data_IF_316826274448
#
_entry.id   IF_316826274448
#
_cell.length_a   1.000
_cell.length_b   1.000
_cell.length_c   1.000
_cell.angle_alpha   90.00
_cell.angle_beta   90.00
_cell.angle_gamma   90.00
#
_symmetry.space_group_name_H-M   'P 1'
#
loop_
_entity.id
_entity.type
_entity.pdbx_description
1 polymer ?
#
# COMPACT_ATOMS: atom_id res chain seq x y z
N UNK A 1 -1.58 -31.58 11.80
CA UNK A 1 -1.84 -30.40 12.33
C UNK A 1 -0.69 -29.40 11.69
N UNK A 2 -0.81 -28.81 11.26
CA UNK A 2 0.22 -27.58 10.58
C UNK A 2 1.16 -26.75 11.88
N UNK A 3 2.16 -26.40 11.61
CA UNK A 3 3.30 -26.29 12.69
C UNK A 3 2.48 -24.55 12.39
N UNK A 4 2.93 -23.98 13.87
CA UNK A 4 3.39 -22.53 13.69
C UNK A 4 3.84 -21.94 12.75
N UNK A 5 5.08 -22.31 12.51
CA UNK A 5 6.17 -21.22 11.71
C UNK A 5 5.34 -21.88 10.47
N UNK A 6 4.60 -22.83 9.53
CA UNK A 6 4.19 -22.97 8.25
C UNK A 6 3.47 -22.00 8.11
N UNK A 7 1.94 -22.05 9.61
CA UNK A 7 0.81 -20.66 9.21
C UNK A 7 1.64 -19.16 8.98
N UNK A 8 2.97 -18.65 10.17
CA UNK A 8 3.29 -17.88 9.92
C UNK A 8 3.69 -17.77 8.22
N UNK A 9 4.64 -18.13 8.14
CA UNK A 9 5.21 -18.56 6.53
C UNK A 9 3.77 -17.57 5.29
N UNK A 10 2.89 -19.18 4.77
CA UNK A 10 1.51 -18.98 4.17
C UNK A 10 0.75 -17.65 4.73
N UNK A 11 0.50 -17.33 5.81
CA UNK A 11 -0.02 -15.83 5.79
C UNK A 11 0.90 -14.80 5.47
N UNK A 12 2.39 -14.45 5.62
CA UNK A 12 3.21 -13.79 5.43
C UNK A 12 3.40 -13.54 3.59
N UNK A 13 3.42 -15.13 2.67
CA UNK A 13 3.52 -14.68 2.21
C UNK A 13 1.99 -14.36 0.91
N UNK A 14 0.63 -14.76 1.62
CA UNK A 14 -0.75 -13.99 0.95
C UNK A 14 -0.37 -12.37 1.20
N UNK A 15 0.21 -12.33 2.37
CA UNK A 15 0.10 -10.54 2.18
C UNK A 15 1.17 -9.94 1.16
N UNK A 16 2.20 -10.49 1.17
CA UNK A 16 3.12 -10.17 0.43
C UNK A 16 2.69 -10.40 -1.22
N UNK A 17 2.11 -10.91 -1.18
CA UNK A 17 0.98 -10.90 -3.01
C UNK A 17 0.87 -9.21 -3.59
N UNK A 18 0.58 -8.55 -2.64
CA UNK A 18 0.45 -7.07 -2.64
C UNK A 18 1.19 -6.56 -2.97
N UNK A 19 2.19 -6.04 -2.47
CA UNK A 19 3.71 -5.65 -2.49
C UNK A 19 4.38 -6.40 -3.78
N UNK A 20 4.32 -7.48 -3.90
CA UNK A 20 4.92 -8.09 -5.04
C UNK A 20 4.25 -8.03 -6.62
N UNK A 21 2.75 -7.96 -6.37
CA UNK A 21 2.03 -7.21 -7.69
C UNK A 21 2.52 -5.96 -8.13
N UNK A 22 2.81 -4.54 -6.66
CA UNK A 22 2.95 -3.62 -6.99
C UNK A 22 4.16 -3.06 -7.69
N UNK A 23 5.39 -3.75 -6.67
CA UNK A 23 6.83 -3.65 -7.19
C UNK A 23 7.32 -4.46 -8.07
N UNK A 24 7.15 -5.70 -8.29
CA UNK A 24 7.35 -6.62 -9.23
C UNK A 24 7.13 -5.85 -10.65
N UNK A 25 6.11 -5.27 -11.08
CA UNK A 25 5.82 -4.69 -12.32
C UNK A 25 6.72 -3.33 -12.53
N UNK A 26 7.18 -2.92 -11.71
CA UNK A 26 8.08 -1.69 -11.90
C UNK A 26 8.95 -1.41 -12.89
N UNK A 27 9.76 -2.55 -13.05
CA UNK A 27 10.93 -2.41 -14.23
C UNK A 27 10.14 -2.80 -15.61
N UNK A 28 8.56 -3.32 -15.52
CA UNK A 28 8.10 -3.89 -16.93
C UNK A 28 7.50 -2.10 -17.34
N UNK A 29 7.26 -1.57 -16.19
CA UNK A 29 6.45 -0.25 -16.94
C UNK A 29 6.81 0.63 -18.33
N UNK A 30 8.05 0.30 -18.81
CA UNK A 30 8.29 1.37 -19.63
C UNK A 30 8.17 0.21 -20.62
N UNK A 31 8.57 -0.69 -20.79
CA UNK A 31 8.60 -2.35 -21.77
C UNK A 31 7.08 -1.99 -22.74
N UNK A 32 6.04 -1.92 -21.06
CA UNK A 32 4.98 -2.34 -21.41
C UNK A 32 4.29 -0.92 -22.12
N UNK A 33 4.87 0.16 -21.78
CA UNK A 33 4.46 1.44 -22.99
C UNK A 33 4.90 1.70 -23.82
N UNK A 34 6.27 1.24 -24.18
CA UNK A 34 6.51 1.26 -25.63
C UNK A 34 5.42 0.52 -26.52
N UNK A 35 5.06 -1.18 -26.10
CA UNK A 35 4.46 -1.88 -26.71
C UNK A 35 2.97 -1.42 -27.21
N UNK A 36 2.04 -1.06 -26.01
CA UNK A 36 0.94 -0.65 -25.68
C UNK A 36 0.25 0.77 -26.15
N UNK A 37 1.39 1.80 -26.91
CA UNK A 37 0.40 2.50 -27.30
C UNK A 37 0.05 3.63 -25.84
N UNK A 38 0.44 4.34 -25.39
CA UNK A 38 -0.57 5.21 -24.32
C UNK A 38 -1.44 6.13 -24.50
N UNK A 39 -2.40 6.17 -25.06
CA UNK A 39 -3.45 7.02 -25.11
C UNK A 39 -4.28 8.25 -24.07
N UNK A 40 -4.60 9.25 -24.26
CA UNK A 40 -5.36 9.71 -23.07
C UNK A 40 -6.62 9.43 -22.86
N UNK A 41 -6.75 9.21 -22.03
CA UNK A 41 -6.66 9.43 -20.52
C UNK A 41 -4.86 8.88 -20.10
N UNK A 42 -5.35 7.31 -20.75
CA UNK A 42 -4.44 6.28 -19.82
C UNK A 42 -3.17 6.39 -19.60
N UNK A 43 -1.89 6.32 -19.05
CA UNK A 43 -0.68 6.57 -18.94
C UNK A 43 -0.55 5.26 -18.62
N UNK A 44 1.16 5.02 -18.69
CA UNK A 44 1.81 3.57 -18.07
C UNK A 44 1.70 3.35 -16.43
N UNK A 45 1.33 4.92 -15.95
CA UNK A 45 1.56 5.29 -14.70
C UNK A 45 0.25 5.00 -13.94
N UNK A 46 -0.87 4.71 -14.91
CA UNK A 46 -2.36 4.11 -14.28
C UNK A 46 -2.55 3.11 -14.58
N UNK A 47 -1.53 2.01 -14.48
CA UNK A 47 -0.99 0.93 -14.31
C UNK A 47 -0.80 0.37 -12.72
N UNK A 48 0.01 1.23 -11.94
CA UNK A 48 0.09 1.17 -10.55
C UNK A 48 -0.97 1.82 -9.90
N UNK A 49 -1.69 3.39 -10.26
CA UNK A 49 -2.41 3.65 -9.70
C UNK A 49 -3.80 2.64 -9.75
N UNK A 50 -4.19 2.31 -10.88
CA UNK A 50 -5.96 1.72 -10.93
C UNK A 50 -5.77 0.33 -10.00
N UNK A 51 -4.78 -0.24 -10.39
CA UNK A 51 -4.18 -1.68 -8.68
C UNK A 51 -4.41 -1.14 -7.62
N UNK A 52 -3.96 -0.01 -7.21
CA UNK A 52 -4.45 0.08 -5.79
C UNK A 52 -5.93 0.87 -5.58
N UNK A 53 -6.41 1.30 -7.27
CA UNK A 53 -7.89 1.73 -6.70
C UNK A 53 -8.56 0.59 -6.70
N UNK A 54 -8.23 -0.44 -7.44
CA UNK A 54 -9.14 -2.07 -7.18
C UNK A 54 -9.05 -2.67 -6.07
N UNK A 55 -7.79 -2.11 -5.65
CA UNK A 55 -7.24 -2.96 -3.90
C UNK A 55 -8.20 -1.84 -3.05
N UNK A 56 -8.80 -1.07 -3.06
CA UNK A 56 -9.26 0.16 -1.94
C UNK A 56 -10.91 -0.81 -2.23
N UNK A 57 -11.63 -0.65 -3.84
CA UNK A 57 -12.65 -1.22 -3.84
C UNK A 57 -12.98 -2.38 -2.83
N UNK A 58 -11.84 -3.35 -3.33
CA UNK A 58 -11.65 -4.81 -2.75
C UNK A 58 -11.62 -4.71 -0.89
N UNK A 59 -10.91 -3.90 -0.10
CA UNK A 59 -10.95 -3.34 0.76
C UNK A 59 -12.43 -3.09 1.50
N UNK A 60 -12.73 -2.32 0.52
CA UNK A 60 -14.25 -1.62 1.10
C UNK A 60 -14.96 -3.28 1.37
N UNK A 61 -15.34 -4.13 0.57
CA UNK A 61 -16.05 -5.26 0.64
C UNK A 61 -15.83 -6.56 0.51
N UNK A 62 -14.86 -6.65 0.70
CA UNK A 62 -13.81 -7.91 1.02
C UNK A 62 -13.99 -8.02 2.75
N UNK A 63 -13.51 -6.75 3.66
CA UNK A 63 -13.63 -7.11 4.71
C UNK A 63 -15.11 -7.04 5.88
N UNK A 64 -16.17 -7.36 5.24
CA UNK A 64 -17.20 -7.14 6.15
C UNK A 64 -18.28 -8.41 4.87
N UNK A 65 -17.52 -8.91 3.92
CA UNK A 65 -18.25 -9.99 3.31
C UNK A 65 -17.56 -11.04 4.05
N UNK A 66 -15.97 -10.72 4.66
CA UNK A 66 -14.80 -12.34 5.06
C UNK A 66 -15.62 -11.92 6.62
N UNK A 67 -16.63 -10.96 7.22
CA UNK A 67 -16.96 -11.31 8.63
C UNK A 67 -18.30 -12.10 8.35
N UNK A 68 -19.05 -11.92 7.23
CA UNK A 68 -20.25 -12.42 6.87
C UNK A 68 -19.80 -14.18 6.23
N UNK A 69 -19.45 -14.85 5.59
CA UNK A 69 -19.62 -15.67 5.07
C UNK A 69 -18.34 -16.77 5.23
N UNK A 70 -17.40 -16.08 6.36
CA UNK A 70 -16.22 -16.79 7.28
C UNK A 70 -14.97 -16.55 5.82
N UNK A 71 -13.69 -16.42 7.02
CA UNK A 71 -12.52 -15.79 6.32
C UNK A 71 -11.46 -16.73 5.29
N UNK A 72 -11.67 -17.62 5.13
CA UNK A 72 -11.15 -19.06 4.15
C UNK A 72 -12.16 -18.84 2.78
N UNK A 73 -13.20 -18.72 2.93
CA UNK A 73 -14.42 -18.14 1.99
C UNK A 73 -13.79 -17.11 1.00
N UNK A 74 -14.15 -15.85 2.07
CA UNK A 74 -13.51 -14.73 1.55
C UNK A 74 -12.00 -14.81 0.90
N UNK A 75 -11.16 -15.15 1.57
CA UNK A 75 -9.43 -14.86 0.81
C UNK A 75 -9.31 -15.88 -0.55
N UNK A 76 -10.47 -17.08 -0.68
CA UNK A 76 -10.52 -18.25 -1.96
C UNK A 76 -11.30 -17.37 -3.04
N UNK A 77 -12.00 -16.49 -2.52
CA UNK A 77 -13.04 -15.80 -3.71
C UNK A 77 -11.56 -14.36 -3.80
N UNK A 78 -11.00 -13.47 -3.17
CA UNK A 78 -10.38 -12.57 -3.16
C UNK A 78 -9.11 -13.41 -4.42
N UNK A 79 -8.48 -14.39 -3.79
CA UNK A 79 -7.12 -15.20 -4.58
C UNK A 79 -8.06 -15.20 -6.53
N UNK A 80 -9.00 -16.00 -6.12
CA UNK A 80 -9.73 -16.20 -7.49
C UNK A 80 -9.88 -15.39 -8.39
N UNK A 81 -10.43 -13.77 -7.75
CA UNK A 81 -10.85 -12.80 -8.72
C UNK A 81 -9.06 -12.43 -9.13
N UNK A 82 -8.25 -12.39 -8.19
CA UNK A 82 -7.17 -11.73 -8.45
C UNK A 82 -6.44 -12.89 -9.81
N UNK A 83 -6.81 -13.80 -9.89
CA UNK A 83 -6.37 -14.64 -11.00
C UNK A 83 -6.95 -14.66 -11.88
N UNK A 84 -8.16 -14.30 -12.14
CA UNK A 84 -9.05 -13.77 -13.70
C UNK A 84 -8.14 -12.47 -13.92
N UNK A 85 -8.29 -11.82 -12.79
CA UNK A 85 -7.15 -10.22 -13.62
C UNK A 85 -6.15 -10.29 -13.76
N UNK A 86 -5.33 -11.26 -13.00
CA UNK A 86 -3.66 -11.12 -13.45
C UNK A 86 -3.83 -11.77 -14.98
N UNK A 87 -4.80 -13.00 -15.32
CA UNK A 87 -4.98 -13.80 -16.70
C UNK A 87 -5.41 -12.73 -17.52
N UNK A 88 -6.54 -11.96 -17.54
CA UNK A 88 -6.87 -10.85 -18.11
C UNK A 88 -5.51 -9.95 -18.71
N UNK A 89 -4.83 -10.00 -17.79
CA UNK A 89 -3.55 -8.60 -17.90
C UNK A 89 -2.37 -9.67 -18.58
N UNK A 90 -2.10 -10.83 -18.96
CA UNK A 90 -1.41 -11.28 -19.03
C UNK A 90 -2.04 -11.83 -20.58
N UNK A 91 -2.80 -12.05 -21.17
CA UNK A 91 -3.36 -11.90 -22.13
C UNK A 91 -3.25 -10.59 -22.86
N UNK A 92 -3.48 -9.08 -22.19
CA UNK A 92 -3.69 -8.07 -23.15
C UNK A 92 -3.22 -8.09 -24.29
N UNK A 93 -3.82 -7.33 -24.94
CA UNK A 93 -3.00 -6.60 -26.45
C UNK A 93 -3.48 -5.15 -26.46
N UNK A 94 -3.79 -4.26 -25.34
CA UNK A 94 -4.25 -2.94 -25.56
C UNK A 94 -4.02 -2.60 -23.92
N UNK A 95 -3.68 -0.97 -23.81
CA UNK A 95 -3.76 -0.47 -22.27
C UNK A 95 -4.59 -0.50 -21.59
N UNK A 96 -6.09 -0.35 -21.94
CA UNK A 96 -6.92 -0.67 -20.87
C UNK A 96 -7.38 -1.84 -20.97
N UNK A 97 -7.09 -2.66 -21.92
CA UNK A 97 -7.57 -4.25 -21.45
C UNK A 97 -6.33 -4.67 -19.97
N UNK A 98 -5.33 -4.42 -20.29
CA UNK A 98 -4.22 -4.39 -19.21
C UNK A 98 -4.87 -3.73 -18.33
N UNK A 99 -4.65 -2.57 -17.91
CA UNK A 99 -5.85 -1.64 -16.60
C UNK A 99 -7.09 -2.21 -16.23
N UNK A 100 -7.94 -2.72 -16.66
CA UNK A 100 -8.80 -3.50 -16.18
C UNK A 100 -8.51 -4.60 -15.62
N UNK A 101 -7.58 -5.96 -16.60
CA UNK A 101 -6.89 -7.01 -15.64
C UNK A 101 -6.33 -6.55 -14.36
N UNK A 102 -5.66 -5.20 -13.87
CA UNK A 102 -4.75 -4.54 -13.06
C UNK A 102 -5.99 -4.23 -11.86
N UNK A 103 -6.88 -3.63 -12.02
CA UNK A 103 -8.34 -3.30 -11.18
C UNK A 103 -8.64 -4.61 -11.17
N UNK A 104 -9.26 -5.82 -11.70
CA UNK A 104 -9.35 -6.97 -11.08
C UNK A 104 -8.34 -7.65 -10.17
N UNK A 105 -7.39 -7.53 -10.59
CA UNK A 105 -6.29 -8.00 -9.92
C UNK A 105 -6.37 -7.42 -8.73
N UNK A 106 -6.14 -6.11 -8.46
CA UNK A 106 -6.08 -5.01 -7.34
C UNK A 106 -7.62 -5.35 -6.22
N UNK A 107 -8.80 -5.51 -6.49
CA UNK A 107 -9.90 -6.04 -6.25
C UNK A 107 -9.64 -7.40 -5.44
N UNK A 108 -8.68 -8.25 -6.02
CA UNK A 108 -9.07 -9.72 -5.59
C UNK A 108 -8.09 -9.55 -4.77
N UNK A 109 -6.67 -8.85 -4.41
CA UNK A 109 -5.40 -9.18 -3.80
C UNK A 109 -5.84 -8.57 -2.35
N UNK A 110 -6.65 -8.21 -2.50
CA UNK A 110 -7.40 -6.90 -1.21
C UNK A 110 -8.10 -8.26 0.17
N UNK A 111 -8.62 -9.67 -1.08
CA UNK A 111 -9.36 -10.77 0.10
C UNK A 111 -8.09 -11.19 0.90
N UNK A 112 -6.70 -11.94 0.04
CA UNK A 112 -5.87 -12.59 1.03
C UNK A 112 -5.14 -11.38 2.25
N UNK A 113 -4.91 -10.40 1.63
CA UNK A 113 -4.76 -9.15 2.53
C UNK A 113 -5.55 -9.15 3.93
N UNK A 114 -6.62 -8.83 3.77
CA UNK A 114 -8.02 -8.47 5.15
C UNK A 114 -8.24 -9.77 5.92
N UNK A 115 -8.15 -11.09 4.84
CA UNK A 115 -8.58 -12.14 5.34
C UNK A 115 -7.39 -12.80 6.33
N UNK A 116 -5.96 -12.60 5.89
CA UNK A 116 -5.16 -13.20 6.75
C UNK A 116 -4.76 -12.10 7.59
N UNK A 117 -5.12 -10.87 8.00
CA UNK A 117 -4.85 -10.29 9.17
C UNK A 117 -5.85 -10.94 10.17
N UNK A 118 -7.15 -11.17 9.73
CA UNK A 118 -8.23 -11.33 10.51
C UNK A 118 -8.03 -12.87 10.94
N UNK A 119 -7.82 -14.00 10.29
CA UNK A 119 -7.10 -15.31 10.76
C UNK A 119 -6.62 -14.99 11.93
N UNK A 120 -5.41 -14.29 11.57
CA UNK A 120 -4.41 -13.92 12.93
C UNK A 120 -5.10 -13.37 14.00
N UNK A 121 -5.93 -12.33 14.25
CA UNK A 121 -6.90 -11.91 15.28
C UNK A 121 -7.31 -13.12 15.46
N UNK A 122 -7.85 -13.89 14.78
CA UNK A 122 -9.14 -14.97 15.26
C UNK A 122 -8.67 -15.99 16.10
N UNK A 123 -7.09 -16.29 15.82
CA UNK A 123 -5.93 -17.40 16.56
C UNK A 123 -5.39 -17.01 17.42
N UNK A 124 -5.16 -16.02 17.40
CA UNK A 124 -4.05 -14.96 18.57
C UNK A 124 -3.83 -13.75 19.14
N UNK A 125 -3.90 -13.70 20.52
CA UNK A 125 -3.34 -12.83 21.50
C UNK A 125 -2.56 -12.72 21.79
N UNK A 126 -2.44 -10.92 22.49
CA UNK A 126 -1.08 -10.52 23.38
C UNK A 126 -0.03 -10.63 22.46
N UNK A 127 1.03 -10.92 22.82
CA UNK A 127 2.40 -11.19 22.49
C UNK A 127 2.74 -11.83 21.37
N UNK A 128 1.84 -13.39 21.34
CA UNK A 128 2.15 -14.49 20.03
C UNK A 128 1.69 -13.47 18.71
N UNK A 129 0.78 -13.15 19.10
CA UNK A 129 -0.16 -12.17 17.50
C UNK A 129 0.72 -10.71 17.29
N UNK A 130 1.36 -10.21 18.21
CA UNK A 130 2.83 -9.11 18.09
C UNK A 130 3.96 -9.89 17.31
N UNK A 131 4.04 -11.20 18.07
CA UNK A 131 5.69 -11.83 17.19
C UNK A 131 5.05 -12.22 16.13
N UNK A 132 3.83 -12.83 15.22
CA UNK A 132 3.22 -12.89 14.24
C UNK A 132 3.39 -12.00 13.48
N UNK A 133 2.94 -10.36 14.03
CA UNK A 133 2.79 -9.64 12.95
C UNK A 133 4.28 -9.13 12.80
N UNK A 134 5.16 -9.16 14.00
CA UNK A 134 6.58 -8.68 13.53
C UNK A 134 7.51 -9.79 12.57
N UNK A 135 7.31 -10.68 12.46
CA UNK A 135 7.92 -11.57 11.56
C UNK A 135 6.92 -11.47 10.11
N UNK A 136 5.84 -11.16 10.04
CA UNK A 136 5.22 -11.00 8.73
C UNK A 136 5.39 -9.62 8.31
N UNK A 137 5.81 -8.56 9.36
CA UNK A 137 6.60 -7.25 8.75
C UNK A 137 7.87 -7.28 7.94
N UNK A 138 8.33 -8.03 8.80
CA UNK A 138 10.17 -8.73 8.07
C UNK A 138 10.28 -9.17 6.82
N UNK A 139 8.92 -10.31 6.31
CA UNK A 139 9.04 -10.30 5.39
C UNK A 139 7.96 -9.73 4.27
N UNK A 140 7.46 -9.09 4.53
CA UNK A 140 6.88 -7.64 4.00
C UNK A 140 7.77 -6.72 3.57
N UNK A 141 9.00 -6.47 4.11
CA UNK A 141 9.93 -5.70 3.88
C UNK A 141 10.95 -5.93 2.62
N UNK A 142 11.25 -7.39 2.64
CA UNK A 142 12.02 -7.99 1.79
C UNK A 142 11.11 -8.10 0.53
N UNK A 143 10.18 -8.04 0.28
CA UNK A 143 9.38 -8.04 -0.84
C UNK A 143 9.46 -6.92 -1.73
N UNK A 144 9.46 -5.91 -1.78
CA UNK A 144 10.24 -4.75 -2.27
C UNK A 144 11.29 -4.60 -2.61
N UNK A 145 11.82 -5.07 -2.17
CA UNK A 145 13.80 -4.87 -1.94
C UNK A 145 14.14 -6.08 -3.29
N UNK A 146 12.70 -7.24 -3.37
CA UNK A 146 13.53 -8.43 -4.33
C UNK A 146 12.88 -8.59 -5.53
N UNK A 147 11.44 -8.30 -5.31
CA UNK A 147 10.44 -8.13 -6.58
C UNK A 147 10.68 -7.69 -7.40
N UNK A 148 11.65 -6.39 -7.61
CA UNK A 148 12.07 -5.49 -8.80
C UNK A 148 12.81 -6.57 -9.39
N UNK A 149 13.66 -7.03 -8.59
CA UNK A 149 15.26 -7.63 -9.12
C UNK A 149 14.52 -9.16 -10.04
N UNK A 150 13.93 -10.00 -8.83
CA UNK A 150 13.33 -11.09 -9.64
C UNK A 150 12.60 -10.61 -10.91
N UNK A 151 12.12 -9.88 -10.79
CA UNK A 151 10.74 -9.68 -12.30
C UNK A 151 11.83 -8.83 -13.59
N UNK A 152 13.11 -7.87 -12.98
CA UNK A 152 13.90 -7.91 -14.13
C UNK A 152 14.60 -9.08 -14.41
N UNK A 153 14.84 -9.79 -14.12
CA UNK A 153 15.42 -11.25 -14.55
C UNK A 153 14.19 -12.04 -14.82
N UNK A 154 13.16 -12.33 -14.89
CA UNK A 154 12.20 -12.59 -15.97
C UNK A 154 11.98 -12.20 -16.77
N UNK A 155 11.90 -10.60 -17.13
CA UNK A 155 12.05 -9.78 -18.33
C UNK A 155 12.70 -9.96 -19.34
N UNK A 156 13.90 -10.15 -18.70
CA UNK A 156 14.97 -10.44 -19.34
C UNK A 156 14.94 -11.45 -20.16
N UNK A 157 14.32 -12.77 -19.71
CA UNK A 157 14.15 -14.07 -20.08
C UNK A 157 13.15 -14.31 -21.02
N UNK A 158 12.09 -13.90 -20.24
CA UNK A 158 10.76 -14.35 -21.50
C UNK A 158 10.00 -12.71 -21.74
N UNK A 159 9.99 -11.61 -21.49
CA UNK A 159 9.52 -9.99 -21.30
C UNK A 159 8.21 -9.86 -20.61
N UNK A 160 7.92 -8.70 -20.46
CA UNK A 160 7.37 -8.63 -19.26
C UNK A 160 6.19 -9.22 -19.16
N UNK A 161 5.60 -10.25 -19.86
CA UNK A 161 4.50 -11.44 -19.43
C UNK A 161 4.37 -12.16 -18.90
N UNK A 162 5.41 -12.92 -19.03
CA UNK A 162 6.34 -13.73 -17.87
C UNK A 162 6.20 -13.16 -16.62
N UNK A 163 5.96 -11.93 -16.23
CA UNK A 163 5.83 -11.46 -14.73
C UNK A 163 4.07 -11.64 -14.61
N UNK A 164 3.38 -11.44 -15.19
CA UNK A 164 1.90 -11.76 -14.69
C UNK A 164 2.08 -13.44 -14.77
N UNK A 165 2.48 -14.31 -15.51
CA UNK A 165 2.54 -16.08 -15.32
C UNK A 165 2.98 -15.97 -14.13
N UNK A 166 4.23 -15.67 -13.76
CA UNK A 166 4.59 -15.88 -12.28
C UNK A 166 3.79 -15.12 -10.85
N UNK A 167 2.99 -14.23 -11.46
CA UNK A 167 2.02 -14.10 -9.93
C UNK A 167 0.81 -14.61 -10.32
N UNK A 168 0.61 -15.38 -11.59
CA UNK A 168 -0.53 -16.63 -11.39
C UNK A 168 0.32 -17.93 -10.73
N UNK A 169 0.85 -18.36 -11.20
CA UNK A 169 1.61 -19.12 -10.69
C UNK A 169 1.90 -19.43 -8.87
N UNK A 170 2.76 -17.98 -8.23
CA UNK A 170 2.12 -18.13 -7.11
C UNK A 170 1.02 -18.07 -6.96
N UNK A 171 -0.03 -17.35 -7.02
CA UNK A 171 -1.00 -16.83 -6.52
C UNK A 171 -1.87 -18.91 -6.63
N UNK A 172 -1.44 -19.78 -7.51
CA UNK A 172 -2.29 -20.46 -7.77
C UNK A 172 -1.36 -21.72 -6.34
N UNK A 173 -0.05 -21.39 -6.37
CA UNK A 173 0.50 -22.20 -5.24
C UNK A 173 0.42 -21.67 -3.98
N UNK A 174 0.07 -20.78 -3.63
CA UNK A 174 -0.12 -20.46 -2.50
C UNK A 174 -2.03 -20.30 -1.81
N UNK A 175 -3.14 -20.75 -2.99
CA UNK A 175 -4.36 -20.87 -3.30
C UNK A 175 -4.30 -22.59 -2.90
N UNK A 176 -3.57 -23.79 -3.27
CA UNK A 176 -3.72 -25.04 -3.21
C UNK A 176 -2.76 -25.30 -1.83
N UNK A 177 -1.53 -24.69 -1.12
CA UNK A 177 -1.35 -24.15 -0.40
C UNK A 177 -2.21 -23.89 1.03
N UNK A 178 -2.94 -22.87 0.66
CA UNK A 178 -4.30 -22.35 1.78
C UNK A 178 -5.18 -23.63 1.79
N UNK A 179 -5.39 -23.98 0.99
CA UNK A 179 -6.83 -24.95 0.70
C UNK A 179 -6.26 -26.40 1.19
N UNK A 180 -5.18 -26.67 1.49
CA UNK A 180 -4.54 -28.03 1.93
C UNK A 180 -4.46 -28.30 3.66
N UNK A 181 -3.96 -26.32 4.21
CA UNK A 181 -3.69 -26.60 5.02
C UNK A 181 -4.29 -25.65 6.45
N UNK A 182 -5.10 -24.36 5.68
CA UNK A 182 -5.49 -23.59 6.87
C UNK A 182 -6.85 -23.93 6.73
N UNK A 183 -7.66 -24.12 7.87
CA UNK A 183 -8.78 -24.73 8.35
C UNK A 183 -9.87 -22.76 8.02
N UNK A 184 -10.66 -22.95 8.54
CA UNK A 184 -11.73 -21.88 8.87
C UNK A 184 -11.34 -21.56 9.99
N UNK A 185 -11.43 -20.04 10.55
CA UNK A 185 -10.64 -19.73 11.79
C UNK A 185 -12.41 -19.08 11.99
N UNK A 186 -12.97 -18.11 11.34
CA UNK A 186 -14.68 -17.95 12.16
C UNK A 186 -15.54 -19.06 11.95
N UNK A 187 -15.88 -19.03 13.87
CA UNK A 187 -16.91 -20.18 13.91
C UNK A 187 -18.20 -19.48 13.15
N UNK A 188 -19.24 -20.43 12.45
CA UNK A 188 -20.39 -20.23 11.94
C UNK A 188 -21.34 -18.85 13.19
N UNK A 189 -21.14 -19.30 14.38
CA UNK A 189 -21.89 -18.83 15.39
C UNK A 189 -21.31 -17.02 15.82
N UNK A 190 -19.53 -16.93 15.37
CA UNK A 190 -19.54 -15.56 15.15
C UNK A 190 -19.70 -14.23 13.88
N UNK A 191 -19.87 -15.15 12.65
CA UNK A 191 -20.57 -14.51 11.28
C UNK A 191 -21.90 -13.73 11.88
N UNK A 192 -21.25 -12.55 11.12
CA UNK A 192 -21.93 -11.67 10.91
C UNK A 192 -23.05 -11.03 9.88
N UNK A 193 -23.71 -11.49 9.95
CA UNK A 193 -24.75 -11.21 8.45
C UNK A 193 -24.34 -9.75 7.41
N UNK A 194 -23.84 -9.77 6.04
CA UNK A 194 -24.39 -8.75 5.84
C UNK A 194 -25.36 -8.04 5.43
N UNK A 195 -25.58 -7.22 6.46
CA UNK A 195 -27.06 -6.42 6.74
C UNK A 195 -26.82 -5.28 5.82
N UNK A 196 -27.22 -4.60 4.70
CA UNK A 196 -26.57 -3.69 3.64
C UNK A 196 -26.89 -2.42 4.46
N UNK A 197 -28.40 -2.05 5.26
CA UNK A 197 -28.60 -1.05 5.88
C UNK A 197 -27.81 -0.55 7.48
N UNK A 198 -27.81 -1.37 7.98
CA UNK A 198 -26.28 -1.23 9.13
C UNK A 198 -25.35 -0.94 8.99
N UNK A 199 -24.60 -2.38 7.84
CA UNK A 199 -23.14 -1.74 7.31
C UNK A 199 -23.03 -0.09 6.94
N UNK A 200 -23.98 0.52 5.81
CA UNK A 200 -24.36 1.59 5.53
C UNK A 200 -24.70 3.04 6.51
N UNK A 201 -25.18 2.77 7.47
CA UNK A 201 -25.50 2.91 9.06
C UNK A 201 -24.16 3.42 9.90
N UNK A 202 -23.47 1.88 9.74
CA UNK A 202 -22.28 1.75 10.60
C UNK A 202 -20.84 3.22 9.90
N UNK A 203 -21.08 2.26 8.80
CA UNK A 203 -20.01 3.53 7.59
C UNK A 203 -20.28 5.00 8.00
N UNK A 204 -21.82 5.26 7.70
CA UNK A 204 -22.14 6.59 8.10
C UNK A 204 -21.35 7.28 9.54
N UNK A 205 -21.64 6.24 10.53
CA UNK A 205 -21.21 7.22 11.57
C UNK A 205 -19.81 6.76 12.13
N UNK A 206 -18.85 5.97 10.96
CA UNK A 206 -17.52 6.06 11.10
C UNK A 206 -17.47 7.13 10.59
N UNK A 207 -17.69 7.68 8.80
CA UNK A 207 -17.57 8.41 8.12
C UNK A 207 -18.10 10.14 8.76
N UNK A 208 -18.56 10.04 9.40
CA UNK A 208 -19.17 11.26 10.13
C UNK A 208 -18.12 12.00 11.39
N UNK A 209 -17.37 10.90 11.73
CA UNK A 209 -16.35 11.37 12.61
C UNK A 209 -15.19 12.24 11.92
N UNK A 210 -15.20 13.76 11.95
CA UNK A 210 -13.77 14.70 10.99
C UNK A 210 -12.63 13.94 11.72
N UNK A 211 -12.49 13.69 12.61
CA UNK A 211 -11.00 13.34 13.19
C UNK A 211 -10.70 11.53 12.24
N UNK A 212 -11.45 11.09 12.18
CA UNK A 212 -11.19 9.56 10.89
C UNK A 212 -10.98 10.37 9.70
N UNK A 213 -11.95 11.19 8.60
CA UNK A 213 -11.71 11.66 7.94
C UNK A 213 -10.61 12.18 7.57
N UNK A 214 -10.37 13.16 8.37
CA UNK A 214 -8.90 13.98 8.42
C UNK A 214 -7.65 13.02 8.12
N UNK A 215 -7.51 11.79 9.52
CA UNK A 215 -7.27 11.00 9.18
C UNK A 215 -6.56 10.13 8.25
N UNK A 216 -8.04 9.44 7.55
CA UNK A 216 -8.14 9.42 6.03
C UNK A 216 -7.13 9.89 5.34
N UNK A 217 -7.44 11.12 4.85
CA UNK A 217 -6.95 12.38 4.07
C UNK A 217 -5.62 12.42 4.10
N UNK A 218 -4.85 12.52 5.68
CA UNK A 218 -3.90 12.82 5.54
C UNK A 218 -2.72 11.48 5.85
N UNK A 219 -3.49 10.16 5.83
CA UNK A 219 -2.61 8.81 5.82
C UNK A 219 -2.59 8.74 4.21
N UNK A 220 -3.15 8.77 3.61
CA UNK A 220 -3.96 8.93 1.38
C UNK A 220 -2.87 10.28 0.93
N UNK A 221 -2.94 10.99 1.66
CA UNK A 221 -1.71 11.85 1.00
C UNK A 221 -0.32 11.86 0.74
N UNK A 222 0.04 10.95 2.24
CA UNK A 222 1.68 10.55 2.52
C UNK A 222 1.74 9.11 1.78
N UNK A 223 0.61 8.45 1.46
CA UNK A 223 0.47 7.06 0.47
C UNK A 223 0.36 7.37 -0.83
N UNK A 224 0.03 8.69 -1.31
CA UNK A 224 0.09 8.93 -2.71
C UNK A 224 1.09 9.81 -2.93
N UNK A 225 2.40 10.27 -2.18
CA UNK A 225 3.45 10.49 -2.60
C UNK A 225 4.33 9.48 -2.59
N UNK A 226 4.29 8.82 -1.68
CA UNK A 226 4.77 7.02 -2.30
C UNK A 226 4.46 6.98 -3.43
N UNK A 227 3.21 6.12 -3.87
CA UNK A 227 2.76 5.86 -5.22
C UNK A 227 2.95 6.73 -6.18
N UNK A 228 3.15 7.98 -5.98
CA UNK A 228 3.66 9.05 -7.02
C UNK A 228 4.59 8.21 -7.55
N UNK A 229 5.90 8.17 -6.60
CA UNK A 229 7.69 7.33 -6.94
C UNK A 229 7.03 6.00 -7.28
N UNK A 230 6.28 5.41 -6.88
CA UNK A 230 6.23 4.00 -7.25
C UNK A 230 6.17 3.61 -8.94
N UNK A 231 4.64 4.93 -9.09
CA UNK A 231 4.27 5.03 -10.93
C UNK A 231 5.04 5.73 -11.63
N UNK A 232 6.58 6.36 -11.10
CA UNK A 232 7.29 7.31 -11.66
C UNK A 232 8.64 7.10 -11.92
N UNK A 233 8.99 5.66 -10.70
CA UNK A 233 10.45 5.42 -10.56
C UNK A 233 11.30 4.81 -11.87
N UNK A 234 10.25 4.32 -12.67
CA UNK A 234 11.43 3.68 -13.52
C UNK A 234 11.96 4.40 -15.04
N UNK A 235 10.97 5.49 -15.08
CA UNK A 235 10.85 6.63 -16.19
C UNK A 235 11.78 7.44 -15.59
N UNK A 236 11.60 8.46 -14.21
CA UNK A 236 13.15 8.89 -13.27
C UNK A 236 14.08 8.72 -13.72
N UNK A 237 14.70 7.53 -13.19
CA UNK A 237 15.99 6.80 -13.12
C UNK A 237 16.20 6.57 -14.30
N UNK A 238 15.21 6.53 -15.05
CA UNK A 238 16.01 6.51 -17.22
C UNK A 238 16.17 7.85 -17.45
N UNK A 239 15.08 8.82 -17.27
CA UNK A 239 15.21 9.84 -17.71
C UNK A 239 16.09 10.92 -17.41
N UNK A 240 16.63 10.92 -15.91
CA UNK A 240 17.12 11.85 -15.36
C UNK A 240 18.78 11.40 -15.61
N UNK A 241 18.75 9.90 -15.23
CA UNK A 241 19.98 9.54 -14.47
C UNK A 241 20.47 8.61 -15.83
N UNK A 242 19.61 7.90 -16.89
CA UNK A 242 20.21 7.04 -17.95
C UNK A 242 20.32 5.31 -17.22
N UNK A 243 19.51 4.90 -16.11
CA UNK A 243 19.64 3.93 -15.42
C UNK A 243 18.28 3.71 -15.49
N UNK A 244 18.78 1.76 -16.49
CA UNK A 244 17.70 1.20 -16.39
C UNK A 244 18.22 -0.30 -16.07
N UNK A 245 19.04 -0.83 -16.16
CA UNK A 245 19.50 -2.33 -15.60
C UNK A 245 19.40 -2.10 -13.96
N UNK A 246 20.13 -1.44 -13.53
CA UNK A 246 20.66 -1.04 -12.04
C UNK A 246 19.41 -0.72 -11.17
N UNK A 247 17.89 0.45 -11.54
CA UNK A 247 17.02 0.79 -11.19
C UNK A 247 16.62 -0.36 -10.21
N UNK A 248 16.33 -1.54 -10.20
CA UNK A 248 15.91 -2.18 -8.92
C UNK A 248 16.90 -1.92 -7.74
N UNK A 249 18.23 -1.94 -7.74
CA UNK A 249 18.97 -1.79 -6.74
C UNK A 249 18.57 -0.14 -6.30
N UNK A 250 18.55 0.24 -6.60
CA UNK A 250 18.68 2.13 -6.29
C UNK A 250 16.88 2.39 -5.24
N UNK A 251 16.30 1.36 -6.31
CA UNK A 251 14.51 0.98 -5.27
C UNK A 251 14.58 0.74 -4.40
N UNK A 252 15.60 -0.71 -3.84
CA UNK A 252 15.17 -1.57 -2.71
C UNK A 252 16.25 -0.62 -2.02
N UNK A 253 17.24 0.26 -1.95
CA UNK A 253 17.70 0.83 -1.04
C UNK A 253 16.83 2.00 -0.42
N UNK A 254 15.82 3.07 -1.87
CA UNK A 254 14.78 3.18 -0.62
C UNK A 254 13.49 2.36 -0.17
N UNK A 255 13.19 1.30 -0.34
CA UNK A 255 12.57 0.17 0.25
C UNK A 255 13.04 0.19 1.59
N UNK A 256 14.30 -0.28 1.62
CA UNK A 256 15.00 -0.23 3.04
C UNK A 256 14.65 0.45 3.82
N UNK A 257 14.86 2.08 3.72
CA UNK A 257 14.43 3.28 4.10
C UNK A 257 12.98 2.73 5.19
N UNK A 258 12.01 2.62 4.41
CA UNK A 258 10.39 2.18 4.54
C UNK A 258 10.33 1.55 5.75
N UNK A 259 11.16 0.07 5.70
CA UNK A 259 11.50 -1.00 6.73
C UNK A 259 12.12 -0.96 7.84
N UNK A 260 12.94 0.41 7.64
CA UNK A 260 14.08 0.31 8.65
C UNK A 260 13.17 1.16 9.77
N UNK A 261 12.25 1.98 9.57
CA UNK A 261 11.69 3.15 9.83
C UNK A 261 10.77 2.34 10.54
N UNK A 262 9.66 1.49 9.86
CA UNK A 262 8.76 0.49 10.62
C UNK A 262 9.70 0.19 11.89
N UNK A 263 10.92 -0.47 11.87
CA UNK A 263 11.72 -1.27 13.09
C UNK A 263 12.06 -0.24 14.11
N UNK A 264 12.37 1.13 13.73
CA UNK A 264 12.87 2.01 14.69
C UNK A 264 11.61 2.71 15.48
N UNK A 265 10.42 2.46 14.59
CA UNK A 265 9.07 2.98 15.13
C UNK A 265 8.37 2.00 16.12
N UNK A 266 8.52 1.04 15.76
CA UNK A 266 8.27 -0.59 17.17
C UNK A 266 8.81 0.13 18.20
N UNK A 267 9.91 0.54 18.06
CA UNK A 267 11.19 0.53 19.34
C UNK A 267 10.66 2.19 20.00
N UNK A 268 10.44 2.96 19.07
CA UNK A 268 10.37 4.10 20.28
C UNK A 268 8.82 4.69 19.99
N UNK A 269 7.80 3.99 19.36
CA UNK A 269 6.10 4.46 19.70
C UNK A 269 5.91 4.12 21.56
N UNK A 270 6.33 3.14 21.74
CA UNK A 270 6.10 3.07 23.01
C UNK A 270 6.79 4.04 24.47
N UNK A 271 7.71 4.28 23.99
CA UNK A 271 8.66 5.79 24.82
C UNK A 271 7.99 6.89 24.63
N UNK A 272 8.19 7.48 23.35
CA UNK A 272 7.80 8.65 22.75
C UNK A 272 6.11 8.91 22.55
N UNK A 273 5.47 7.95 22.17
CA UNK A 273 3.83 8.07 21.44
C UNK A 273 3.63 8.26 20.40
N UNK A 274 2.62 7.68 19.56
CA UNK A 274 2.21 7.37 18.13
C UNK A 274 2.20 9.01 17.64
N UNK A 275 1.65 9.99 18.51
CA UNK A 275 1.60 11.47 18.34
C UNK A 275 3.07 12.40 18.00
N UNK A 276 3.72 12.08 18.85
CA UNK A 276 5.24 12.40 18.63
C UNK A 276 6.23 12.05 17.54
N UNK A 277 5.71 10.22 17.08
CA UNK A 277 6.42 10.11 16.24
C UNK A 277 6.28 10.40 14.61
N UNK A 278 4.97 10.84 14.83
CA UNK A 278 4.47 11.11 13.87
C UNK A 278 4.58 12.61 13.20
N UNK A 279 4.49 13.85 14.52
CA UNK A 279 5.28 14.77 13.87
C UNK A 279 6.71 14.80 13.68
N UNK A 280 7.47 13.93 14.23
CA UNK A 280 9.12 13.94 13.74
C UNK A 280 8.79 12.85 12.55
N UNK A 281 8.30 12.38 12.13
CA UNK A 281 7.72 11.68 10.68
C UNK A 281 7.37 12.92 9.95
N UNK A 282 6.63 13.90 9.80
CA UNK A 282 6.35 15.14 9.13
C UNK A 282 7.40 16.23 8.96
N UNK A 283 7.66 16.57 10.08
CA UNK A 283 9.15 16.97 9.93
C UNK A 283 10.09 16.74 8.72
N UNK A 284 10.31 15.32 9.10
CA UNK A 284 11.48 14.63 8.23
C UNK A 284 11.05 14.68 6.60
N UNK A 285 9.58 14.15 6.74
CA UNK A 285 9.24 14.26 5.04
C UNK A 285 9.02 15.40 4.60
N UNK A 286 8.65 16.71 5.19
CA UNK A 286 8.58 18.69 4.77
C UNK A 286 10.00 18.68 4.60
N UNK A 287 10.89 18.31 5.38
CA UNK A 287 12.82 18.96 4.88
C UNK A 287 13.36 18.10 4.07
N UNK A 288 12.78 16.85 3.72
CA UNK A 288 13.43 16.10 2.67
C UNK A 288 12.93 16.38 1.38
N UNK A 289 11.39 16.40 1.65
CA UNK A 289 10.61 17.22 0.44
C UNK A 289 11.26 18.85 -0.45
N UNK A 290 11.23 19.41 0.63
CA UNK A 290 11.55 21.33 0.38
C UNK A 290 13.42 21.15 0.30
N UNK A 291 14.38 20.41 0.46
CA UNK A 291 15.37 19.89 0.45
C UNK A 291 15.29 19.96 -1.07
N UNK A 292 14.89 18.27 -1.40
CA UNK A 292 15.16 17.84 -2.98
C UNK A 292 14.13 18.90 -3.75
N UNK A 293 13.21 19.70 -3.45
CA UNK A 293 12.91 20.83 -4.57
C UNK A 293 14.03 21.93 -4.70
N UNK A 294 14.25 22.04 -3.46
CA UNK A 294 15.50 23.26 -3.93
C UNK A 294 17.03 22.94 -4.54
N UNK A 295 17.25 21.38 -4.43
CA UNK A 295 18.07 20.52 -4.93
C UNK A 295 18.24 20.68 -6.58
N UNK A 296 16.74 20.80 -7.16
CA UNK A 296 16.06 20.17 -8.10
C UNK A 296 15.64 21.43 -8.80
N UNK A 297 15.67 22.64 -7.88
CA UNK A 297 16.05 24.06 -8.32
C UNK A 297 17.34 24.49 -8.89
N UNK A 298 18.15 24.10 -8.47
CA UNK A 298 19.28 24.33 -8.80
C UNK A 298 20.07 23.90 -9.79
N UNK A 299 19.56 22.42 -9.61
CA UNK A 299 19.98 21.64 -11.04
C UNK A 299 18.97 21.45 -12.44
N UNK A 300 18.20 22.78 -12.41
CA UNK A 300 17.18 22.52 -13.81
C UNK A 300 16.87 21.37 -13.81
N UNK A 301 15.93 20.90 -12.17
CA UNK A 301 15.00 19.66 -11.88
C UNK A 301 15.89 18.37 -12.12
N UNK A 302 16.99 18.46 -12.51
CA UNK A 302 17.80 16.66 -12.46
C UNK A 302 19.03 16.77 -11.35
N UNK A 303 19.08 17.07 -10.48
CA UNK A 303 19.91 17.03 -9.45
C UNK A 303 20.93 15.26 -9.74
N UNK A 304 22.12 15.54 -9.56
CA UNK A 304 23.01 14.32 -8.78
C UNK A 304 22.60 13.11 -8.08
N UNK A 305 22.70 12.38 -8.50
CA UNK A 305 21.90 11.02 -8.07
C UNK A 305 21.77 10.73 -6.63
N UNK A 306 23.00 10.85 -6.24
CA UNK A 306 23.79 11.06 -4.72
C UNK A 306 22.70 12.25 -3.56
N UNK A 307 22.62 13.55 -4.24
CA UNK A 307 21.44 14.31 -3.82
C UNK A 307 20.44 14.00 -3.76
N UNK A 308 19.65 12.99 -4.88
CA UNK A 308 18.76 12.94 -5.09
C UNK A 308 18.56 11.56 -3.66
N UNK A 309 19.79 10.49 -3.68
CA UNK A 309 19.47 9.55 -3.10
C UNK A 309 19.52 10.27 -1.46
N UNK A 310 20.00 11.17 -1.36
CA UNK A 310 19.95 11.73 0.13
C UNK A 310 19.28 12.36 0.97
N UNK A 311 18.20 12.72 -0.09
CA UNK A 311 17.11 13.31 0.66
C UNK A 311 15.83 12.51 0.37
N UNK A 312 16.18 11.76 -0.99
CA UNK A 312 14.53 10.28 -1.23
C UNK A 312 14.86 9.70 0.01
N UNK A 313 15.78 9.08 0.65
CA UNK A 313 15.72 7.97 1.72
C UNK A 313 15.13 8.19 3.16
N UNK A 314 15.57 9.52 3.68
CA UNK A 314 14.96 10.53 4.79
C UNK A 314 13.45 10.66 4.36
N UNK A 315 13.09 11.12 3.54
CA UNK A 315 11.18 11.17 3.11
C UNK A 315 10.82 9.57 3.24
N UNK A 316 11.30 8.88 2.46
CA UNK A 316 11.25 7.35 2.68
C UNK A 316 11.17 6.58 3.91
N UNK A 317 11.85 7.06 4.65
CA UNK A 317 12.18 6.71 6.24
C UNK A 317 10.87 7.33 6.65
N UNK A 318 10.65 8.21 6.80
CA UNK A 318 9.57 9.47 7.10
C UNK A 318 8.22 8.83 6.72
N UNK A 319 7.91 8.34 5.59
CA UNK A 319 6.86 7.72 5.28
C UNK A 319 6.61 6.63 6.17
N UNK A 320 7.59 6.02 6.23
CA UNK A 320 7.41 4.72 6.87
C UNK A 320 6.86 4.81 8.10
N UNK A 321 7.60 5.66 8.65
CA UNK A 321 7.16 6.31 10.65
C UNK A 321 5.85 6.44 10.84
N UNK A 322 4.98 7.42 9.67
CA UNK A 322 3.79 8.18 9.45
C UNK A 322 2.85 6.93 9.11
N UNK A 323 3.07 5.98 8.09
CA UNK A 323 1.79 5.06 7.71
C UNK A 323 1.44 4.54 8.93
N UNK A 324 2.49 3.58 9.82
CA UNK A 324 2.04 2.73 10.94
C UNK A 324 1.51 4.01 11.99
N UNK A 325 1.84 5.15 12.59
CA UNK A 325 0.79 5.70 13.25
C UNK A 325 -0.17 6.67 12.37
N UNK A 326 -0.45 7.12 11.43
CA UNK A 326 -1.79 7.55 11.15
C UNK A 326 -3.04 7.00 11.30
N UNK A 327 -2.14 4.90 10.61
CA UNK A 327 -3.76 4.07 11.16
C UNK A 327 -4.02 3.77 12.15
N UNK A 328 -3.11 3.64 13.04
CA UNK A 328 -3.17 3.63 14.63
C UNK A 328 -4.42 4.90 15.36
N UNK A 329 -3.38 5.89 15.11
CA UNK A 329 -4.50 6.83 15.58
C UNK A 329 -6.00 6.92 14.87
N UNK A 330 -6.23 6.94 13.44
CA UNK A 330 -7.42 6.83 12.63
C UNK A 330 -8.34 5.81 13.69
N UNK A 331 -7.72 4.45 13.93
CA UNK A 331 -8.36 3.01 14.77
C UNK A 331 -9.05 3.39 16.16
N UNK A 332 -8.23 4.21 16.96
CA UNK A 332 -8.24 4.59 17.97
C UNK A 332 -9.25 4.45 18.41
N UNK A 333 -10.66 5.44 17.75
CA UNK A 333 -11.69 6.01 18.63
C UNK A 333 -12.96 4.89 17.65
N UNK A 334 -12.45 3.62 17.16
CA UNK A 334 -13.71 2.84 16.58
C UNK A 334 -14.02 1.61 17.50
N UNK A 335 -13.71 1.17 18.29
CA UNK A 335 -13.84 0.60 19.57
C UNK A 335 -14.53 -0.98 18.68
N UNK A 336 -15.65 -0.97 18.93
CA UNK A 336 -16.44 -2.14 18.43
C UNK A 336 -16.82 -2.30 17.04
N UNK A 337 -16.29 -1.15 16.26
CA UNK A 337 -16.17 -1.09 14.83
C UNK A 337 -15.12 -1.22 14.00
N UNK A 338 -13.97 -1.64 14.47
CA UNK A 338 -12.47 -1.59 14.58
C UNK A 338 -12.63 -2.30 12.97
N UNK A 339 -13.54 -3.94 12.97
CA UNK A 339 -13.22 -4.09 11.55
C UNK A 339 -13.76 -3.49 10.30
N UNK A 340 -15.02 -2.66 10.42
CA UNK A 340 -15.55 -2.06 9.70
C UNK A 340 -14.63 -0.59 9.14
N UNK A 341 -14.51 -0.32 10.35
CA UNK A 341 -13.22 0.82 10.37
C UNK A 341 -12.14 0.73 9.68
N UNK A 342 -10.85 -0.34 10.00
CA UNK A 342 -9.83 -0.82 9.70
C UNK A 342 -10.11 -0.96 7.55
N UNK A 343 -11.48 -1.50 7.29
CA UNK A 343 -11.52 -1.42 5.83
C UNK A 343 -11.70 0.27 5.34
N UNK A 344 -12.60 0.96 5.74
CA UNK A 344 -13.07 2.43 5.44
C UNK A 344 -11.79 3.15 5.33
N UNK A 345 -10.93 2.82 6.62
CA UNK A 345 -9.30 3.77 6.69
C UNK A 345 -8.90 3.55 5.59
N UNK A 346 -8.39 2.08 5.40
CA UNK A 346 -7.20 1.65 4.23
C UNK A 346 -7.94 1.95 2.78
N UNK A 347 -9.18 1.62 2.47
CA UNK A 347 -10.13 2.04 1.04
C UNK A 347 -9.71 3.16 1.11
N UNK A 348 -10.20 4.30 1.74
CA UNK A 348 -10.43 5.76 1.72
C UNK A 348 -9.16 6.03 1.66
N UNK A 349 -8.12 6.27 2.39
CA UNK A 349 -6.51 6.37 1.87
C UNK A 349 -5.83 5.80 0.92
N UNK A 350 -6.65 4.94 0.11
CA UNK A 350 -5.78 4.25 -1.01
C UNK A 350 -6.60 4.77 -2.26
N UNK A 351 -8.09 5.13 -1.87
CA UNK A 351 -8.76 6.42 -2.62
C UNK A 351 -7.76 7.82 -3.02
N UNK A 352 -8.03 8.46 -1.85
CA UNK A 352 -6.84 9.11 -2.08
C UNK A 352 -5.59 9.11 -2.32
N UNK A 353 -5.25 7.87 -1.95
CA UNK A 353 -3.56 7.92 -2.98
C UNK A 353 -3.58 7.99 -3.99
N UNK A 354 -4.47 7.51 -4.56
CA UNK A 354 -4.99 7.05 -6.27
C UNK A 354 -5.12 8.21 -6.65
N UNK A 355 -5.77 9.13 -6.15
CA UNK A 355 -6.49 10.60 -6.80
C UNK A 355 -5.37 11.16 -6.82
N UNK A 356 -4.53 11.19 -5.71
CA UNK A 356 -2.88 12.55 -5.74
C UNK A 356 -2.39 12.19 -6.32
N UNK A 357 -1.44 10.89 -6.59
CA UNK A 357 -0.74 9.79 -7.77
C UNK A 357 -1.21 10.51 -8.75
N UNK A 358 -2.71 10.01 -8.94
CA UNK A 358 -2.92 10.45 -10.30
C UNK A 358 -2.77 11.89 -11.10
N UNK A 359 -3.11 12.72 -10.06
CA UNK A 359 -3.05 13.85 -10.19
C UNK A 359 -2.06 14.56 -10.78
N UNK A 360 -0.84 14.39 -9.86
CA UNK A 360 0.75 15.01 -9.87
C UNK A 360 1.27 13.95 -10.69
N UNK A 361 0.94 12.70 -10.91
CA UNK A 361 1.53 12.38 -12.53
C UNK A 361 0.99 12.50 -13.83
N UNK A 362 -0.05 13.67 -13.90
CA UNK A 362 -0.12 14.10 -15.16
C UNK A 362 1.04 15.29 -15.37
N UNK A 363 1.55 16.07 -14.27
CA UNK A 363 2.37 16.80 -14.50
C UNK A 363 3.97 16.28 -13.97
N UNK A 364 4.61 14.94 -14.71
CA UNK A 364 5.36 14.24 -14.26
C UNK A 364 6.20 15.26 -16.09
N UNK A 365 7.05 15.59 -15.77
CA UNK A 365 7.83 16.32 -17.19
C UNK A 365 9.22 15.67 -18.01
N UNK A 366 9.76 14.65 -16.84
CA UNK A 366 11.37 13.88 -17.15
C UNK A 366 11.80 14.94 -15.70
N UNK A 367 11.62 15.72 -15.02
CA UNK A 367 12.22 16.16 -13.65
C UNK A 367 12.08 15.68 -12.39
N UNK A 368 12.40 16.20 -11.16
CA UNK A 368 12.25 15.43 -10.23
C UNK A 368 11.21 16.65 -9.54
N UNK A 369 11.19 17.56 -10.09
CA UNK A 369 10.22 19.13 -9.87
C UNK A 369 8.80 17.93 -9.11
N UNK A 370 8.00 17.46 -10.16
CA UNK A 370 6.69 16.66 -9.27
C UNK A 370 6.83 15.82 -8.35
N UNK A 371 7.39 15.20 -8.22
CA UNK A 371 8.01 14.44 -7.01
C UNK A 371 8.24 15.18 -5.61
N UNK A 372 9.55 15.98 -5.58
CA UNK A 372 9.94 16.91 -4.65
C UNK A 372 8.48 17.31 -4.11
N UNK A 373 7.98 18.13 -4.98
CA UNK A 373 6.72 19.13 -5.12
C UNK A 373 5.33 17.96 -4.04
N UNK A 374 5.32 16.86 -4.64
CA UNK A 374 4.21 16.09 -4.48
C UNK A 374 4.60 15.67 -2.56
N UNK A 375 6.21 14.96 -2.33
CA UNK A 375 6.77 14.58 -1.08
C UNK A 375 6.23 15.86 0.04
N UNK A 376 6.83 17.55 -0.61
CA UNK A 376 6.66 18.48 0.74
C UNK A 376 5.30 18.91 0.64
N UNK A 377 4.33 18.84 -0.37
CA UNK A 377 3.29 19.14 -0.34
C UNK A 377 2.22 18.24 0.60
N UNK A 378 2.49 17.04 0.37
CA UNK A 378 1.62 16.08 0.78
C UNK A 378 1.95 15.96 2.38
N UNK A 379 3.31 15.98 3.00
CA UNK A 379 3.95 16.43 4.16
C UNK A 379 3.40 17.45 4.93
N UNK A 380 3.43 18.52 4.24
CA UNK A 380 2.57 19.95 4.52
C UNK A 380 1.12 19.82 5.00
N UNK A 381 0.28 19.44 4.22
CA UNK A 381 -1.22 19.19 4.40
C UNK A 381 -1.60 18.21 5.11
N UNK A 382 -0.66 17.11 4.95
CA UNK A 382 -1.08 15.90 5.96
C UNK A 382 -0.91 15.95 7.41
N UNK A 383 0.04 16.54 7.88
CA UNK A 383 0.74 17.38 9.04
C UNK A 383 -0.76 18.12 9.68
N UNK A 384 -1.23 19.51 8.40
CA UNK A 384 -2.38 20.42 9.15
C UNK A 384 -3.53 19.54 9.45
N UNK A 385 -3.76 18.58 8.44
CA UNK A 385 -4.94 18.00 8.68
C UNK A 385 -4.78 17.16 10.27
N UNK A 386 -3.63 16.28 9.99
CA UNK A 386 -3.20 15.80 11.48
C UNK A 386 -2.96 16.59 12.59
N UNK A 387 -2.69 17.93 12.67
CA UNK A 387 -3.11 18.34 14.08
C UNK A 387 -4.36 18.81 14.01
N UNK A 388 -5.76 19.48 13.44
CA UNK A 388 -6.72 19.81 13.12
C UNK A 388 -7.48 18.04 13.96
N UNK A 389 -7.35 16.87 13.24
CA UNK A 389 -7.97 15.68 13.69
C UNK A 389 -8.04 15.39 15.23
N UNK A 390 -6.73 16.42 15.93
CA UNK A 390 -6.59 16.30 17.27
C UNK A 390 -7.25 17.57 18.10
N UNK A 391 -7.64 18.42 17.76
CA UNK A 391 -8.85 19.25 18.26
C UNK A 391 -9.46 18.91 17.84
N UNK A 392 -10.24 18.35 17.24
CA UNK A 392 -11.75 17.50 17.28
C UNK A 392 -11.77 16.86 18.55
N UNK A 393 -11.17 16.06 19.40
CA UNK A 393 -11.19 15.08 20.20
C UNK A 393 -11.23 16.13 21.63
N UNK A 394 -10.23 17.23 21.52
CA UNK A 394 -10.50 18.25 23.07
C UNK A 394 -11.67 18.99 23.72
N UNK A 395 -12.48 19.44 22.51
CA UNK A 395 -13.83 20.18 22.00
C UNK A 395 -14.80 18.54 22.82
N UNK A 396 -14.32 17.59 22.63
CA UNK A 396 -15.20 16.28 22.71
C UNK A 396 -15.88 16.16 24.54
N UNK A 397 -14.35 16.26 24.83
CA UNK A 397 -13.95 16.25 26.26
C UNK A 397 -14.27 17.37 27.15
N UNK A 398 -14.16 18.37 26.88
CA UNK A 398 -14.21 19.85 27.26
C UNK A 398 -15.90 19.97 27.57
N UNK A 399 -16.82 19.44 26.64
CA UNK A 399 -17.96 19.37 26.33
C UNK A 399 -18.73 17.93 27.43
N UNK A 400 -17.95 17.06 27.66
CA UNK A 400 -18.34 16.01 28.72
C UNK A 400 -18.07 16.34 30.58
N UNK A 401 -17.26 17.41 30.97
CA UNK A 401 -17.05 17.44 32.15
C UNK A 401 -17.61 18.86 32.41
#
# INVERSE_FOLDING_TARGET
MTSLRERILLYACLTSLTALSIDGLLPALRGIGAEMAATPPLSTQSIIALFIFGMAIGELFLGPLSDAIGRRKALLLGLGLYAVGTLVALQSTSLPMLVLGRILQGIGVAGPKIATRAMIRDQFEGDAMARILSFMFTLFILVPMLAPLLAQGLMMLAGWRAIFAAYLAIAALLGIWFVRRQPETLPPARRIPLRPKSLLANAGRILASLRVILLILATGLVFGAQLLYLATAADLFFDIYGIAETFPLYFALLAVGVGLASFVNARCVSRFGMEMMARAGYAGLIAAGLALLAASAVCSGKPPLALFLLFAFPAFFAIGILFGNLNAMAMRSLGNMAGLGASLIASGSSLVATLFATLFGRFYDGTLFTLATALALAGIVAFVLTEWAKKGDAGVIEAVR
#
